data_IF_233428512930
#
_entry.id   IF_233428512930
#
_cell.length_a   1.000
_cell.length_b   1.000
_cell.length_c   1.000
_cell.angle_alpha   90.00
_cell.angle_beta   90.00
_cell.angle_gamma   90.00
#
_symmetry.space_group_name_H-M   'P 1'
#
loop_
_entity.id
_entity.type
_entity.pdbx_description
1 polymer ?
#
# COMPACT_ATOMS: atom_id res chain seq x y z
N UNK A 1 -6.75 10.39 -32.30
CA UNK A 1 -6.19 9.25 -31.81
C UNK A 1 -5.82 9.34 -30.74
N UNK A 2 -5.86 8.43 -29.66
CA UNK A 2 -4.67 8.35 -28.71
C UNK A 2 -3.61 9.35 -28.48
N UNK A 3 -3.19 9.46 -27.43
CA UNK A 3 -1.94 10.31 -27.55
C UNK A 3 -0.67 10.13 -26.17
N UNK A 4 0.49 9.47 -26.44
CA UNK A 4 0.95 9.09 -25.23
C UNK A 4 1.80 10.27 -24.99
N UNK A 5 1.71 10.83 -24.13
CA UNK A 5 2.40 11.93 -23.61
C UNK A 5 3.59 11.53 -22.70
N UNK A 6 4.60 11.51 -22.46
CA UNK A 6 5.55 10.77 -21.51
C UNK A 6 5.53 12.43 -21.03
N UNK A 7 5.89 12.70 -20.01
CA UNK A 7 6.52 13.86 -19.28
C UNK A 7 7.88 13.35 -18.55
N UNK A 8 8.87 13.80 -19.01
CA UNK A 8 10.03 13.92 -18.65
C UNK A 8 10.50 15.19 -17.56
N UNK A 9 11.49 15.73 -17.64
CA UNK A 9 11.86 16.85 -16.78
C UNK A 9 11.74 17.56 -17.78
N UNK A 10 11.52 18.89 -17.57
CA UNK A 10 11.64 20.38 -18.66
C UNK A 10 13.30 20.30 -18.49
N UNK A 11 13.18 21.44 -19.45
CA UNK A 11 14.56 22.11 -20.18
C UNK A 11 15.73 22.20 -18.60
N UNK A 12 15.17 22.59 -17.49
CA UNK A 12 16.31 22.88 -16.19
C UNK A 12 15.82 21.08 -15.47
N UNK A 13 15.53 20.12 -16.19
CA UNK A 13 15.63 18.85 -15.41
C UNK A 13 14.26 18.94 -14.08
N UNK A 14 13.19 19.72 -14.17
CA UNK A 14 12.32 19.52 -13.18
C UNK A 14 10.82 18.59 -13.78
N UNK A 15 10.91 17.46 -12.98
CA UNK A 15 9.47 17.01 -13.46
C UNK A 15 8.07 17.55 -13.01
N UNK A 16 7.16 17.58 -13.48
CA UNK A 16 5.71 18.25 -13.36
C UNK A 16 5.41 17.82 -12.14
N UNK A 17 4.90 18.12 -11.04
CA UNK A 17 3.32 17.59 -10.15
C UNK A 17 2.32 17.16 -10.86
N UNK A 18 1.82 16.43 -10.93
CA UNK A 18 2.06 15.31 -9.99
C UNK A 18 2.74 13.90 -10.05
N UNK A 19 3.91 14.25 -11.33
CA UNK A 19 4.33 12.86 -11.64
C UNK A 19 5.51 13.14 -10.68
N UNK A 20 6.36 13.87 -10.07
CA UNK A 20 7.37 13.88 -9.05
C UNK A 20 7.74 13.23 -8.13
N UNK A 21 8.48 12.17 -8.38
CA UNK A 21 8.70 11.45 -7.10
C UNK A 21 8.80 12.02 -5.61
N UNK A 22 8.05 11.19 -4.90
CA UNK A 22 8.82 11.66 -3.13
C UNK A 22 10.43 11.43 -3.27
N UNK A 23 11.20 12.19 -2.96
CA UNK A 23 12.08 12.33 -2.70
C UNK A 23 13.02 10.88 -1.38
N UNK A 24 12.09 11.20 -0.44
CA UNK A 24 12.28 10.12 0.60
C UNK A 24 12.20 8.74 -0.16
N UNK A 25 11.57 8.39 -1.29
CA UNK A 25 11.71 6.99 -1.82
C UNK A 25 13.41 7.07 -3.00
N UNK A 26 14.01 7.77 -2.29
CA UNK A 26 15.27 7.84 -3.18
C UNK A 26 16.28 6.17 -2.52
N UNK A 27 16.61 5.72 -3.79
CA UNK A 27 17.48 4.40 -3.62
C UNK A 27 16.94 2.75 -3.36
N UNK A 28 15.43 3.26 -3.51
CA UNK A 28 14.69 1.97 -3.53
C UNK A 28 15.03 0.85 -5.16
N UNK A 29 14.62 -0.38 -4.49
CA UNK A 29 15.17 -1.68 -5.70
C UNK A 29 14.21 -1.16 -6.97
N UNK A 30 12.97 -0.63 -6.76
CA UNK A 30 12.09 -0.78 -7.83
C UNK A 30 12.04 1.06 -8.55
N UNK A 31 12.15 1.25 -9.74
CA UNK A 31 12.21 2.26 -10.06
C UNK A 31 11.41 2.54 -11.02
N UNK A 32 10.25 3.09 -11.25
CA UNK A 32 8.91 3.51 -12.16
C UNK A 32 9.33 4.87 -12.82
N UNK A 33 8.89 4.39 -14.14
CA UNK A 33 8.54 5.85 -14.95
C UNK A 33 7.00 5.41 -15.29
N UNK A 34 6.42 6.48 -14.87
CA UNK A 34 5.25 6.86 -14.99
C UNK A 34 4.72 7.44 -16.73
N UNK A 35 3.68 6.45 -17.40
CA UNK A 35 3.18 6.91 -18.32
C UNK A 35 1.85 7.35 -18.33
N UNK A 36 1.50 8.17 -19.06
CA UNK A 36 -0.53 8.89 -19.07
C UNK A 36 -0.82 8.59 -20.27
N UNK A 37 -1.60 7.52 -20.55
CA UNK A 37 -2.43 7.31 -21.55
C UNK A 37 -3.98 7.93 -21.67
N UNK A 38 -3.78 9.20 -22.55
CA UNK A 38 -5.04 10.07 -22.50
C UNK A 38 -5.85 9.94 -24.03
N UNK A 39 -7.55 10.57 -23.92
CA UNK A 39 -8.00 10.09 -24.85
C UNK A 39 -9.38 10.78 -24.97
N UNK A 40 -10.50 10.12 -26.13
CA UNK A 40 -11.84 10.14 -25.91
C UNK A 40 -12.32 9.30 -24.82
N UNK A 41 -13.42 10.00 -24.03
CA UNK A 41 -14.08 8.26 -22.73
C UNK A 41 -14.62 7.60 -23.22
N UNK A 42 -15.14 7.19 -24.41
CA UNK A 42 -15.58 6.15 -24.89
C UNK A 42 -14.65 4.90 -25.45
N UNK A 43 -13.23 5.65 -25.60
CA UNK A 43 -12.18 5.18 -26.47
C UNK A 43 -11.37 4.45 -25.00
N UNK A 44 -11.36 5.41 -23.71
CA UNK A 44 -10.07 4.85 -23.25
C UNK A 44 -10.57 3.43 -22.01
N UNK A 45 -11.87 3.18 -22.00
CA UNK A 45 -12.04 1.55 -21.34
C UNK A 45 -11.44 0.75 -22.00
N UNK A 46 -11.87 0.25 -23.35
CA UNK A 46 -11.28 -0.75 -24.07
C UNK A 46 -10.21 -0.57 -24.24
N UNK A 47 -9.64 0.20 -24.06
CA UNK A 47 -7.69 0.36 -24.25
C UNK A 47 -6.93 0.17 -23.30
N UNK A 48 -7.66 0.50 -21.98
CA UNK A 48 -6.98 -0.27 -20.77
C UNK A 48 -7.19 -1.56 -20.39
N UNK A 49 -8.88 -1.77 -20.98
CA UNK A 49 -8.62 -3.80 -20.55
C UNK A 49 -7.54 -3.96 -21.31
N UNK A 50 -7.21 -3.77 -22.91
CA UNK A 50 -6.87 -4.60 -24.11
C UNK A 50 -5.23 -4.48 -23.22
N UNK A 51 -4.91 -3.46 -22.70
CA UNK A 51 -3.66 -2.63 -21.76
C UNK A 51 -3.66 -3.64 -20.75
N UNK A 52 -4.37 -4.45 -19.70
CA UNK A 52 -4.21 -4.84 -18.67
C UNK A 52 -3.84 -6.62 -19.35
N UNK A 53 -4.79 -7.20 -20.52
CA UNK A 53 -4.85 -8.57 -21.02
C UNK A 53 -3.55 -8.82 -22.05
N UNK A 54 -3.07 -7.85 -22.20
CA UNK A 54 -1.39 -8.02 -23.23
C UNK A 54 -0.19 -7.57 -22.09
N UNK A 55 -0.44 -6.60 -21.38
CA UNK A 55 0.77 -6.46 -20.42
C UNK A 55 0.84 -7.79 -19.45
N UNK A 56 -0.16 -8.33 -19.21
CA UNK A 56 0.31 -9.30 -17.98
C UNK A 56 0.91 -10.59 -19.41
N UNK A 57 0.75 -10.87 -20.16
CA UNK A 57 1.21 -11.98 -21.13
C UNK A 57 2.50 -11.24 -21.56
N UNK A 58 2.91 -10.50 -22.13
CA UNK A 58 3.75 -9.43 -23.22
C UNK A 58 4.00 -8.53 -22.05
N UNK A 59 4.32 -7.90 -20.90
CA UNK A 59 4.37 -7.12 -20.53
C UNK A 59 6.23 -6.52 -20.30
N UNK A 60 7.04 -7.71 -21.20
CA UNK A 60 8.47 -7.13 -20.74
C UNK A 60 8.54 -6.60 -21.87
N UNK A 61 9.87 -5.23 -21.23
CA UNK A 61 10.25 -4.15 -22.35
C UNK A 61 11.27 -5.01 -23.09
N UNK A 62 11.48 -4.61 -24.43
CA UNK A 62 12.33 -4.99 -25.61
C UNK A 62 13.36 -4.38 -25.22
N UNK A 63 14.49 -5.36 -25.46
CA UNK A 63 15.80 -5.57 -25.17
C UNK A 63 16.62 -4.05 -25.34
N UNK A 64 16.37 -3.61 -26.20
CA UNK A 64 16.64 -2.13 -26.89
C UNK A 64 15.74 -1.17 -25.82
N UNK A 65 15.29 -1.10 -25.64
CA UNK A 65 14.58 -0.19 -24.57
C UNK A 65 14.50 -0.20 -23.29
N UNK A 66 15.43 -1.88 -23.01
CA UNK A 66 15.78 -2.14 -21.29
C UNK A 66 17.31 -1.31 -21.22
N UNK A 67 18.35 -1.63 -22.52
CA UNK A 67 19.80 -0.75 -22.89
C UNK A 67 19.58 0.29 -22.67
N UNK A 68 18.80 0.79 -23.26
CA UNK A 68 18.50 2.63 -23.68
C UNK A 68 18.19 3.18 -22.14
N UNK A 69 17.43 3.03 -21.57
CA UNK A 69 16.94 2.91 -19.92
C UNK A 69 17.95 2.93 -19.27
N UNK A 70 18.81 2.29 -19.25
CA UNK A 70 19.87 1.69 -18.25
C UNK A 70 21.06 2.60 -18.46
N UNK A 71 21.58 2.54 -19.77
CA UNK A 71 22.83 3.72 -20.43
C UNK A 71 22.08 5.70 -20.00
N UNK A 72 20.63 5.86 -19.43
CA UNK A 72 20.08 6.88 -19.15
C UNK A 72 20.02 7.03 -18.36
N UNK A 73 19.37 6.08 -17.25
CA UNK A 73 19.64 6.06 -15.56
C UNK A 73 20.61 6.01 -15.18
N UNK A 74 21.43 5.54 -16.24
CA UNK A 74 22.94 4.83 -15.10
C UNK A 74 22.60 3.93 -14.29
N UNK A 75 21.80 2.98 -14.64
CA UNK A 75 21.38 1.92 -13.61
C UNK A 75 21.41 0.63 -14.41
N UNK A 76 21.83 -0.97 -13.27
CA UNK A 76 22.08 -2.06 -13.85
C UNK A 76 20.31 -2.41 -13.70
N UNK A 77 19.65 -2.97 -14.44
CA UNK A 77 18.04 -3.27 -15.12
C UNK A 77 18.17 -4.82 -14.99
N UNK A 78 18.11 -5.59 -14.10
CA UNK A 78 17.56 -7.02 -14.13
C UNK A 78 16.27 -7.13 -14.93
N UNK A 79 15.25 -6.33 -14.62
CA UNK A 79 13.79 -6.61 -15.71
C UNK A 79 13.29 -5.27 -15.81
N UNK A 80 12.95 -5.05 -17.13
CA UNK A 80 12.30 -3.86 -17.21
C UNK A 80 11.27 -4.38 -17.89
N UNK A 81 9.36 -3.86 -17.41
CA UNK A 81 7.96 -4.15 -17.51
C UNK A 81 7.70 -3.20 -17.66
N UNK A 82 6.58 -3.17 -18.62
CA UNK A 82 5.25 -2.27 -18.83
C UNK A 82 4.31 -3.06 -17.62
N UNK A 83 3.76 -2.17 -16.47
CA UNK A 83 2.48 -2.76 -15.76
C UNK A 83 1.53 -1.61 -15.52
N UNK A 84 0.54 -2.02 -15.68
CA UNK A 84 -0.39 -1.92 -15.28
C UNK A 84 -0.54 -1.46 -13.71
N UNK A 85 -1.29 -0.30 -13.23
CA UNK A 85 -1.44 -0.02 -11.83
C UNK A 85 -2.02 -1.80 -11.44
N UNK A 86 -2.93 -2.28 -11.83
CA UNK A 86 -3.26 -3.74 -11.31
C UNK A 86 -1.81 -4.71 -11.15
N UNK A 87 -1.26 -4.28 -12.13
CA UNK A 87 -0.34 -5.36 -12.17
C UNK A 87 0.77 -5.33 -11.23
N UNK A 88 0.70 -3.99 -10.96
CA UNK A 88 1.93 -2.74 -9.82
C UNK A 88 1.25 -3.44 -8.42
N UNK A 89 -0.21 -3.69 -8.25
CA UNK A 89 -0.56 -3.56 -6.93
C UNK A 89 -0.47 -4.84 -6.75
N UNK A 90 -0.99 -5.86 -7.65
CA UNK A 90 -0.50 -7.63 -7.73
C UNK A 90 0.86 -8.10 -7.14
N UNK A 91 1.50 -7.61 -7.80
CA UNK A 91 3.20 -7.48 -7.39
C UNK A 91 3.36 -7.36 -6.25
N UNK A 92 2.86 -5.94 -5.35
CA UNK A 92 3.19 -5.53 -4.19
C UNK A 92 2.47 -6.64 -3.42
N UNK A 93 1.65 -6.88 -3.42
CA UNK A 93 0.31 -7.85 -2.81
C UNK A 93 1.49 -9.00 -2.58
N UNK A 94 1.82 -9.67 -3.23
CA UNK A 94 2.54 -10.18 -3.16
C UNK A 94 4.13 -10.48 -2.39
N UNK A 95 4.08 -9.09 -2.62
CA UNK A 95 5.57 -8.48 -2.23
C UNK A 95 5.04 -9.26 0.26
N UNK A 96 3.98 -7.81 -0.09
CA UNK A 96 3.48 -7.88 1.33
C UNK A 96 3.27 -9.23 2.03
N UNK A 97 2.90 -10.45 1.30
CA UNK A 97 2.15 -11.24 1.62
C UNK A 97 4.01 -12.20 2.10
N UNK A 98 5.15 -12.05 1.47
CA UNK A 98 6.20 -12.69 1.12
C UNK A 98 6.80 -12.19 2.64
N UNK A 99 6.39 -10.99 3.01
CA UNK A 99 7.01 -9.88 4.27
C UNK A 99 6.31 -10.45 6.04
N UNK A 100 5.07 -10.95 5.75
CA UNK A 100 3.97 -11.40 6.64
C UNK A 100 3.13 -9.90 6.68
N UNK A 101 3.17 -9.57 6.04
CA UNK A 101 2.12 -7.86 5.94
C UNK A 101 0.87 -8.18 5.19
N UNK A 102 0.79 -9.43 4.37
CA UNK A 102 -0.57 -9.79 3.89
C UNK A 102 -1.86 -9.30 4.29
N UNK A 103 -1.95 -9.09 5.76
CA UNK A 103 -3.53 -8.70 6.76
C UNK A 103 -3.49 -7.48 6.10
N UNK A 104 -2.58 -6.27 5.93
CA UNK A 104 -2.43 -5.08 6.04
C UNK A 104 -2.68 -4.42 4.44
N UNK A 105 -2.83 -5.75 3.00
CA UNK A 105 -3.17 -5.39 1.96
C UNK A 105 -4.11 -5.10 1.50
N UNK A 106 -5.29 -5.33 1.70
CA UNK A 106 -6.47 -5.17 1.27
C UNK A 106 -7.38 -3.60 2.29
N UNK A 107 -6.57 -3.18 3.13
CA UNK A 107 -6.36 -1.27 3.54
C UNK A 107 -5.92 -0.48 2.66
N UNK A 108 -4.82 -0.95 2.27
CA UNK A 108 -3.72 -0.46 1.31
C UNK A 108 -4.22 -0.13 0.04
N UNK A 109 -5.18 -1.47 -0.72
CA UNK A 109 -5.81 -1.65 -2.00
C UNK A 109 -6.99 -0.74 -2.04
N UNK A 110 -7.74 -0.68 -0.66
CA UNK A 110 -8.80 0.05 -0.50
C UNK A 110 -8.29 1.63 -0.62
N UNK A 111 -7.55 1.70 0.28
CA UNK A 111 -7.02 3.18 -0.33
C UNK A 111 -6.53 3.97 -1.62
N UNK A 112 -6.34 2.81 -2.04
CA UNK A 112 -5.84 3.15 -3.96
C UNK A 112 -6.59 2.78 -5.02
N UNK A 113 -7.74 2.06 -4.44
CA UNK A 113 -8.28 1.65 -5.88
C UNK A 113 -9.98 2.21 -5.40
N UNK A 114 -10.08 2.23 -4.41
CA UNK A 114 -11.63 2.44 -4.32
C UNK A 114 -11.36 3.62 -2.58
N UNK A 115 -11.00 4.44 -2.32
CA UNK A 115 -10.79 4.85 -1.90
C UNK A 115 -12.30 6.00 -0.65
N UNK A 116 -13.50 5.64 -1.63
CA UNK A 116 -14.45 6.14 -0.63
C UNK A 116 -15.36 4.81 -0.49
N UNK A 117 -14.27 3.18 -0.13
CA UNK A 117 -15.12 2.40 0.31
C UNK A 117 -14.10 2.54 1.34
N UNK A 118 -15.12 1.38 3.04
CA UNK A 118 -14.22 1.29 4.02
C UNK A 118 -14.07 0.06 4.07
N UNK A 119 -12.83 0.06 4.78
CA UNK A 119 -11.86 -1.61 4.45
C UNK A 119 -11.28 -1.52 5.99
N UNK A 120 -11.45 -3.13 6.92
CA UNK A 120 -10.99 -3.22 8.75
C UNK A 120 -10.05 -4.30 8.79
N UNK A 121 -9.18 -4.49 8.91
CA UNK A 121 -8.16 -5.14 9.98
C UNK A 121 -8.55 -5.83 11.12
N UNK A 122 -9.32 -7.18 10.97
CA UNK A 122 -10.01 -6.87 12.32
C UNK A 122 -9.94 -9.18 12.63
N UNK A 123 -8.56 -9.61 12.50
CA UNK A 123 -8.20 -10.89 12.63
C UNK A 123 -7.28 -10.78 13.16
N UNK A 124 -7.35 -11.52 15.07
CA UNK A 124 -6.81 -11.80 15.22
C UNK A 124 -5.27 -12.34 14.47
N UNK A 125 -3.78 -12.05 15.17
CA UNK A 125 -3.03 -11.81 16.31
C UNK A 125 -3.14 -9.68 16.12
N UNK A 126 -3.76 -9.19 14.54
CA UNK A 126 -3.52 -8.21 14.22
C UNK A 126 -4.05 -7.43 14.98
N UNK A 127 -3.58 -6.01 14.71
CA UNK A 127 -4.04 -4.77 15.62
C UNK A 127 -5.34 -4.71 14.71
N UNK A 128 -6.74 -4.32 15.63
CA UNK A 128 -7.79 -3.84 14.59
C UNK A 128 -7.82 -2.40 14.35
N UNK A 129 -7.76 -2.31 13.07
CA UNK A 129 -7.94 -1.23 12.20
C UNK A 129 -9.26 -0.88 11.48
N UNK A 130 -9.57 0.44 10.79
CA UNK A 130 -10.41 0.38 10.05
C UNK A 130 -9.92 2.07 9.39
N UNK A 131 -10.14 1.20 7.65
CA UNK A 131 -9.89 2.52 6.88
C UNK A 131 -10.97 3.36 6.34
N UNK A 132 -11.11 4.89 6.40
CA UNK A 132 -11.98 5.26 5.95
C UNK A 132 -11.79 6.71 5.25
N UNK A 133 -11.88 7.18 4.24
CA UNK A 133 -11.72 8.25 3.98
C UNK A 133 -10.12 9.10 3.71
N UNK A 134 -9.25 8.04 3.27
CA UNK A 134 -7.73 8.36 3.58
C UNK A 134 -7.50 8.41 4.95
N UNK A 135 -8.13 8.07 5.98
CA UNK A 135 -7.86 7.80 7.24
C UNK A 135 -7.69 6.61 7.72
N UNK A 136 -6.64 5.90 8.70
CA UNK A 136 -6.43 4.91 9.56
C UNK A 136 -6.86 5.09 10.62
N UNK A 137 -7.49 4.28 11.42
CA UNK A 137 -7.95 4.70 12.85
C UNK A 137 -7.54 3.02 13.22
N UNK A 138 -6.52 2.52 14.36
CA UNK A 138 -6.02 1.72 15.13
C UNK A 138 -6.32 1.62 16.70
N UNK A 139 -7.05 0.64 17.23
CA UNK A 139 -7.53 0.33 18.54
C UNK A 139 -6.01 0.37 19.23
N UNK A 140 -6.19 1.02 20.23
CA UNK A 140 -5.38 1.14 21.66
C UNK A 140 -5.51 0.36 22.62
N UNK A 141 -5.45 -0.99 22.94
CA UNK A 141 -5.54 -1.31 23.79
C UNK A 141 -4.59 -1.07 25.02
N UNK A 142 -5.45 -0.88 26.39
CA UNK A 142 -4.49 -1.22 27.45
C UNK A 142 -4.21 -2.64 27.40
N UNK A 143 -3.32 -3.38 28.38
CA UNK A 143 -3.47 -4.78 28.81
C UNK A 143 -4.68 -5.46 29.12
N UNK A 144 -5.56 -5.11 30.13
CA UNK A 144 -6.74 -5.65 30.63
C UNK A 144 -7.60 -5.83 29.32
N UNK A 145 -7.94 -4.73 29.05
CA UNK A 145 -8.98 -4.66 27.69
C UNK A 145 -8.24 -5.87 26.24
N UNK A 146 -6.70 -5.50 26.26
CA UNK A 146 -6.33 -6.49 25.01
C UNK A 146 -6.38 -8.11 25.45
N UNK A 147 -6.51 -8.07 26.67
CA UNK A 147 -6.85 -9.80 26.82
C UNK A 147 -8.26 -10.28 26.92
N UNK A 148 -8.97 -9.38 27.26
CA UNK A 148 -10.38 -9.30 27.14
C UNK A 148 -10.87 -9.42 25.70
N UNK A 149 -9.90 -8.81 24.63
CA UNK A 149 -10.47 -8.41 23.38
C UNK A 149 -10.54 -10.01 22.51
N UNK A 150 -9.25 -10.57 22.62
CA UNK A 150 -8.46 -11.48 22.48
C UNK A 150 -8.79 -12.35 23.10
N UNK A 151 -9.24 -12.56 24.11
CA UNK A 151 -9.69 -13.72 24.47
C UNK A 151 -8.80 -14.70 25.58
N UNK A 152 -7.29 -14.30 25.50
CA UNK A 152 -6.43 -14.87 26.65
C UNK A 152 -6.63 -14.92 27.80
N UNK A 153 -6.21 -16.59 28.41
CA UNK A 153 -6.47 -16.54 29.52
C UNK A 153 -5.39 -16.47 30.65
N UNK A 154 -5.35 -15.46 31.60
CA UNK A 154 -5.01 -14.52 32.22
C UNK A 154 -4.23 -15.43 33.94
N UNK A 155 -4.11 -16.57 33.53
CA UNK A 155 -3.55 -17.72 34.29
C UNK A 155 -1.60 -17.58 34.07
N UNK A 156 -1.28 -17.01 33.03
CA UNK A 156 0.22 -16.84 33.01
C UNK A 156 0.48 -16.08 32.16
N UNK A 157 0.56 -14.79 33.64
CA UNK A 157 1.35 -13.22 33.59
C UNK A 157 2.46 -13.38 33.01
N UNK A 158 3.47 -14.22 32.93
CA UNK A 158 4.88 -13.92 31.81
C UNK A 158 4.56 -14.41 30.44
N UNK A 159 3.79 -15.14 29.99
CA UNK A 159 3.48 -15.38 28.67
C UNK A 159 2.68 -14.22 28.41
N UNK A 160 1.84 -13.73 28.95
CA UNK A 160 1.24 -12.37 28.41
C UNK A 160 1.83 -11.31 28.47
N UNK A 161 2.60 -10.95 29.23
CA UNK A 161 3.58 -9.76 29.13
C UNK A 161 4.24 -9.80 27.43
N UNK A 162 5.29 -11.21 27.10
CA UNK A 162 5.90 -11.29 25.75
C UNK A 162 4.70 -11.55 24.90
N UNK A 163 3.54 -11.93 24.76
CA UNK A 163 2.60 -11.81 23.69
C UNK A 163 2.27 -10.20 23.32
N UNK A 164 2.04 -9.34 24.77
CA UNK A 164 1.40 -8.28 24.66
C UNK A 164 2.86 -7.09 23.82
N UNK A 165 3.72 -7.57 24.36
CA UNK A 165 4.83 -6.78 23.79
C UNK A 165 5.25 -6.87 22.56
N UNK A 166 4.86 -8.59 21.86
CA UNK A 166 4.79 -8.71 20.45
C UNK A 166 3.79 -7.69 19.54
N UNK A 167 2.63 -8.14 20.49
CA UNK A 167 1.29 -6.72 19.48
C UNK A 167 1.82 -5.71 19.51
N UNK A 168 2.54 -4.74 20.58
CA UNK A 168 2.98 -3.36 20.58
C UNK A 168 3.82 -3.48 19.93
N UNK A 169 4.61 -4.47 19.24
CA UNK A 169 5.44 -4.54 18.10
C UNK A 169 4.91 -4.44 16.71
N UNK A 170 3.75 -5.39 16.37
CA UNK A 170 3.47 -5.37 15.46
C UNK A 170 2.23 -4.16 15.31
N UNK A 171 1.44 -3.49 16.13
CA UNK A 171 0.97 -1.86 15.96
C UNK A 171 2.08 -1.21 15.25
N UNK A 172 3.25 -0.95 15.58
CA UNK A 172 4.33 -0.27 15.56
C UNK A 172 4.49 -0.66 13.92
N UNK A 173 4.62 -1.79 13.42
CA UNK A 173 4.91 -2.19 12.77
C UNK A 173 4.09 -1.83 11.25
N UNK A 174 2.83 -1.99 11.45
CA UNK A 174 1.60 -1.59 10.20
C UNK A 174 1.19 -0.10 9.97
N UNK A 175 1.38 0.33 11.50
CA UNK A 175 2.00 1.87 11.46
C UNK A 175 2.82 2.39 10.41
N UNK A 176 3.93 2.05 10.60
CA UNK A 176 5.01 2.36 9.88
C UNK A 176 4.64 2.28 8.18
N UNK A 177 3.87 0.86 8.03
CA UNK A 177 3.63 0.64 6.91
C UNK A 177 2.79 1.54 6.02
N UNK A 178 1.90 1.82 6.81
CA UNK A 178 0.73 2.91 6.07
C UNK A 178 0.64 4.58 6.56
N UNK A 179 1.77 4.80 7.50
CA UNK A 179 2.52 6.02 7.13
C UNK A 179 3.27 6.06 5.51
N UNK A 180 3.62 5.09 5.36
CA UNK A 180 5.12 5.65 4.03
C UNK A 180 4.21 5.11 2.87
N UNK A 181 2.70 4.63 3.09
CA UNK A 181 1.61 4.86 1.54
C UNK A 181 0.87 6.23 1.86
N UNK A 182 1.22 6.46 2.71
CA UNK A 182 0.69 8.79 3.07
C UNK A 182 -0.65 8.51 3.78
N UNK A 183 -0.92 6.74 4.60
CA UNK A 183 -2.10 6.84 5.29
C UNK A 183 -2.43 7.20 6.81
N UNK A 184 -2.48 8.29 7.03
CA UNK A 184 -2.03 8.91 8.83
C UNK A 184 -3.27 7.87 9.49
N UNK A 185 -2.07 7.44 10.57
CA UNK A 185 -2.72 6.47 11.52
C UNK A 185 -3.73 7.33 12.87
N UNK A 186 -4.49 7.42 13.37
CA UNK A 186 -5.11 7.92 14.04
C UNK A 186 -5.39 6.48 15.32
N UNK A 187 -4.27 6.84 16.41
CA UNK A 187 -4.95 5.76 17.62
C UNK A 187 -6.17 6.16 18.70
N UNK A 188 -7.37 5.20 18.61
CA UNK A 188 -8.45 5.48 19.46
C UNK A 188 -7.65 4.18 20.56
N UNK A 189 -7.66 5.30 21.74
CA UNK A 189 -7.93 4.57 23.23
C UNK A 189 -9.02 3.49 23.11
N UNK A 190 -8.84 2.14 23.49
CA UNK A 190 -10.66 0.70 24.01
C UNK A 190 -9.90 0.49 25.30
N UNK A 191 -11.17 0.94 26.31
CA UNK A 191 -11.05 0.39 27.81
C UNK A 191 -11.43 -0.90 27.57
N UNK A 192 -11.40 -1.07 28.74
CA UNK A 192 -11.89 -2.86 28.92
C UNK A 192 -13.59 -2.99 28.98
N UNK A 193 -13.95 -3.54 28.66
CA UNK A 193 -15.59 -3.65 28.22
C UNK A 193 -15.93 -3.01 27.28
N UNK A 194 -15.84 -2.12 26.28
CA UNK A 194 -15.64 -1.33 25.11
C UNK A 194 -15.73 -1.92 24.42
N UNK A 195 -16.73 -2.04 23.79
CA UNK A 195 -16.68 -2.50 22.10
C UNK A 195 -15.99 -1.11 21.04
N UNK A 196 -14.30 -2.15 20.65
CA UNK A 196 -13.41 -1.58 20.26
C UNK A 196 -14.10 -0.98 18.52
N UNK A 197 -14.76 -1.49 17.60
CA UNK A 197 -15.39 -1.43 17.01
C UNK A 197 -16.04 -0.41 16.79
N UNK A 198 -16.90 -0.33 17.30
CA UNK A 198 -18.02 0.62 18.07
C UNK A 198 -17.29 2.44 18.24
N UNK A 199 -15.90 1.70 18.88
CA UNK A 199 -15.17 3.06 19.35
C UNK A 199 -14.29 3.45 17.95
N UNK A 200 -14.25 2.61 16.69
CA UNK A 200 -13.19 2.95 15.62
C UNK A 200 -14.63 3.81 14.83
N UNK A 201 -15.75 3.47 15.18
CA UNK A 201 -16.37 4.25 14.22
C UNK A 201 -16.53 5.90 14.83
N UNK A 202 -16.42 6.02 16.14
CA UNK A 202 -16.93 7.24 16.58
C UNK A 202 -16.20 8.13 16.11
N UNK A 203 -16.52 9.33 14.81
CA UNK A 203 -15.39 10.37 14.91
C UNK A 203 -15.09 11.11 15.89
#
# INVERSE_FOLDING_TARGET
>A
GPRLLAFGADADGAVPLPFQADTALLGGALRVVPFLLSGPAETLPPVAEALEDLLLAQGMAQPDTALLAQQAFGAQIEHARYLTVNDLAAMMSMQYDNQGLAPLWPLIETALLAPEQEEWLASPPEPLLRYRDGEVRMALFDPAGWCAYYAHDRQDCERLQRVYEHYLARQRQLAAVLEAHGMPVLYVHCEAGQDARQALLAA
#
